data_IF_308993432255
#
_entry.id   IF_308993432255
#
_cell.length_a   1.000
_cell.length_b   1.000
_cell.length_c   1.000
_cell.angle_alpha   90.00
_cell.angle_beta   90.00
_cell.angle_gamma   90.00
#
_symmetry.space_group_name_H-M   'P 1'
#
loop_
_entity.id
_entity.type
_entity.pdbx_description
1 polymer ?
#
# COMPACT_ATOMS: atom_id res chain seq x y z
N UNK A 1 -31.74 7.77 9.71
CA UNK A 1 -31.91 9.29 10.36
C UNK A 1 -31.48 10.57 8.77
N UNK A 2 -32.12 11.69 8.88
CA UNK A 2 -32.07 12.24 7.48
C UNK A 2 -30.65 13.11 7.88
N UNK A 3 -30.07 13.70 6.92
CA UNK A 3 -28.70 13.93 6.46
C UNK A 3 -28.48 15.10 6.66
N UNK A 4 -27.51 15.83 7.55
CA UNK A 4 -27.11 17.15 8.09
C UNK A 4 -26.88 17.82 6.47
N UNK A 5 -27.23 19.57 6.73
CA UNK A 5 -26.49 19.74 5.66
C UNK A 5 -25.06 20.66 5.78
N UNK A 6 -24.53 20.56 4.74
CA UNK A 6 -22.79 20.66 4.73
C UNK A 6 -22.42 20.91 3.41
N UNK A 7 -21.39 21.93 3.60
CA UNK A 7 -21.00 22.33 2.20
C UNK A 7 -19.85 21.73 1.99
N UNK A 8 -19.44 20.77 0.84
CA UNK A 8 -18.43 20.27 0.37
C UNK A 8 -17.20 20.81 -0.38
N UNK A 9 -16.06 20.50 -0.20
CA UNK A 9 -14.99 21.13 -0.84
C UNK A 9 -15.18 20.51 -2.25
N UNK A 10 -15.20 21.72 -3.46
CA UNK A 10 -15.53 21.12 -4.64
C UNK A 10 -14.66 21.52 -5.51
N UNK A 11 -12.93 22.10 -4.95
CA UNK A 11 -11.58 21.99 -5.71
C UNK A 11 -11.32 20.43 -5.43
N UNK A 12 -11.37 20.30 -4.26
CA UNK A 12 -10.43 18.95 -3.98
C UNK A 12 -10.85 18.00 -4.75
N UNK A 13 -12.75 17.75 -5.21
CA UNK A 13 -13.57 17.12 -5.69
C UNK A 13 -12.82 16.97 -7.45
N UNK A 14 -12.63 17.94 -7.37
CA UNK A 14 -11.97 18.16 -9.19
C UNK A 14 -10.84 17.84 -9.36
N UNK A 15 -9.81 17.72 -8.28
CA UNK A 15 -8.30 16.74 -8.69
C UNK A 15 -8.18 15.60 -7.91
N UNK A 16 -9.29 14.72 -7.10
CA UNK A 16 -9.08 13.59 -7.41
C UNK A 16 -8.61 12.24 -8.64
N UNK A 17 -9.40 12.44 -9.24
CA UNK A 17 -9.35 11.95 -11.23
C UNK A 17 -7.99 11.63 -11.23
N UNK A 18 -7.10 13.19 -10.99
CA UNK A 18 -5.96 13.01 -11.37
C UNK A 18 -4.95 12.56 -10.20
N UNK A 19 -5.05 12.84 -9.53
CA UNK A 19 -4.92 11.95 -7.94
C UNK A 19 -4.55 10.37 -8.50
N UNK A 20 -5.63 10.20 -8.83
CA UNK A 20 -5.66 8.74 -8.81
C UNK A 20 -5.51 8.01 -10.01
N UNK A 21 -4.90 8.48 -11.24
CA UNK A 21 -4.42 8.17 -12.06
C UNK A 21 -3.36 8.09 -11.45
N UNK A 22 -1.79 9.35 -11.11
CA UNK A 22 -1.03 9.21 -10.47
C UNK A 22 -0.59 8.09 -9.71
N UNK A 23 -1.63 7.86 -8.56
CA UNK A 23 -1.43 6.85 -7.85
C UNK A 23 -1.65 5.12 -8.43
N UNK A 24 -2.39 5.53 -9.27
CA UNK A 24 -2.46 3.92 -10.05
C UNK A 24 -1.74 3.59 -10.82
N UNK A 25 -0.42 4.64 -11.85
CA UNK A 25 0.36 4.52 -12.69
C UNK A 25 1.51 4.23 -11.79
N UNK A 26 2.14 4.84 -10.38
CA UNK A 26 2.95 4.44 -9.55
C UNK A 26 2.70 2.88 -8.78
N UNK A 27 1.29 2.78 -9.06
CA UNK A 27 1.25 1.58 -8.09
C UNK A 27 1.37 0.29 -8.97
N UNK A 28 1.29 0.36 -10.19
CA UNK A 28 1.84 -0.19 -11.53
C UNK A 28 2.81 -0.68 -11.33
N UNK A 29 4.17 0.47 -11.38
CA UNK A 29 5.23 0.53 -11.80
C UNK A 29 6.16 0.00 -10.08
N UNK A 30 6.07 0.52 -9.22
CA UNK A 30 5.95 0.27 -8.00
C UNK A 30 6.67 -1.20 -7.39
N UNK A 31 7.60 -2.02 -7.23
CA UNK A 31 8.01 -3.21 -7.29
C UNK A 31 7.48 -3.29 -5.68
N UNK A 32 8.01 -2.34 -4.71
CA UNK A 32 7.53 -2.49 -3.01
C UNK A 32 5.90 -2.27 -2.81
N UNK A 33 4.95 -2.07 -3.61
CA UNK A 33 3.66 -1.27 -4.08
C UNK A 33 3.16 -2.74 -4.25
N UNK A 34 3.57 -3.64 -5.40
CA UNK A 34 3.09 -4.34 -6.00
C UNK A 34 3.38 -6.00 -4.87
N UNK A 35 4.81 -5.77 -4.01
CA UNK A 35 4.70 -6.37 -2.91
C UNK A 35 4.06 -6.47 -2.11
N UNK A 36 3.45 -4.85 -1.40
CA UNK A 36 2.79 -5.09 -0.94
C UNK A 36 0.97 -5.31 -0.94
N UNK A 37 0.26 -5.80 -2.03
CA UNK A 37 -0.70 -6.03 -2.73
C UNK A 37 -0.34 -7.38 -2.70
N UNK A 38 0.40 -8.00 -2.94
CA UNK A 38 0.69 -9.26 -3.15
C UNK A 38 0.09 -10.12 -1.29
N UNK A 39 0.97 -9.62 -0.74
CA UNK A 39 1.03 -9.51 0.70
C UNK A 39 -0.58 -9.00 1.30
N UNK A 40 -1.27 -8.75 0.83
CA UNK A 40 -2.95 -8.55 0.97
C UNK A 40 -3.71 -9.31 0.90
N UNK A 41 -3.33 -9.61 -0.65
CA UNK A 41 -4.05 -10.64 -1.01
C UNK A 41 -3.75 -12.20 -0.22
N UNK A 42 -2.50 -12.30 -0.26
CA UNK A 42 -2.59 -13.46 1.03
C UNK A 42 -2.84 -13.77 1.85
N UNK A 43 -3.36 -12.55 2.88
CA UNK A 43 -4.14 -12.15 4.37
C UNK A 43 -5.52 -12.39 4.11
N UNK A 44 -5.79 -12.07 2.52
CA UNK A 44 -7.54 -12.26 2.25
C UNK A 44 -7.41 -13.40 2.16
N UNK A 45 -6.56 -14.16 1.58
CA UNK A 45 -6.69 -15.84 1.41
C UNK A 45 -7.16 -16.72 2.77
N UNK A 46 -6.17 -16.18 3.91
CA UNK A 46 -6.07 -16.86 5.05
C UNK A 46 -7.03 -16.05 5.82
N UNK A 47 -7.38 -15.23 6.05
CA UNK A 47 -9.03 -14.53 6.40
C UNK A 47 -10.34 -15.36 5.85
N UNK A 48 -10.16 -15.26 4.56
CA UNK A 48 -11.66 -16.41 3.48
C UNK A 48 -11.75 -17.77 4.43
N UNK A 49 -10.73 -18.54 4.66
CA UNK A 49 -10.83 -19.63 5.57
C UNK A 49 -11.38 -19.84 6.76
N UNK A 50 -12.71 -20.11 6.79
CA UNK A 50 -13.48 -20.08 7.91
C UNK A 50 -13.44 -21.43 8.73
N UNK A 51 -12.43 -22.67 8.16
CA UNK A 51 -12.74 -23.93 8.54
C UNK A 51 -11.55 -24.12 9.16
N UNK A 52 -11.18 -24.96 10.15
CA UNK A 52 -9.53 -25.33 10.32
C UNK A 52 -9.48 -26.76 10.60
N UNK A 53 -8.57 -27.39 10.22
CA UNK A 53 -8.69 -28.80 10.07
C UNK A 53 -8.36 -28.96 11.52
N UNK A 54 -8.40 -30.22 11.95
CA UNK A 54 -8.37 -31.00 13.70
C UNK A 54 -7.16 -31.72 13.54
N UNK A 55 -6.66 -32.38 12.28
CA UNK A 55 -5.55 -33.19 11.89
C UNK A 55 -4.16 -32.59 11.87
N UNK A 56 -3.85 -32.87 12.94
CA UNK A 56 -2.45 -32.42 13.45
C UNK A 56 -1.21 -32.68 11.92
N UNK A 57 -1.17 -33.40 11.76
CA UNK A 57 -0.47 -33.23 10.32
C UNK A 57 -0.41 -32.36 8.92
N UNK A 58 -2.01 -31.86 9.28
CA UNK A 58 -2.68 -30.89 8.29
C UNK A 58 -2.14 -29.74 8.82
N UNK A 59 -2.36 -29.45 10.05
CA UNK A 59 -2.38 -28.36 10.84
C UNK A 59 -0.77 -27.88 10.82
N UNK A 60 0.45 -28.91 11.06
CA UNK A 60 1.48 -28.45 11.10
C UNK A 60 2.31 -27.87 9.81
N UNK A 61 2.02 -28.43 8.71
CA UNK A 61 1.78 -28.27 7.23
C UNK A 61 1.58 -26.56 6.83
N UNK A 62 0.67 -27.07 7.55
CA UNK A 62 -0.20 -25.01 6.89
C UNK A 62 0.66 -24.38 7.80
N UNK A 63 1.01 -24.11 8.96
CA UNK A 63 2.05 -23.61 10.08
C UNK A 63 3.33 -23.35 9.18
N UNK A 64 4.19 -24.53 8.74
CA UNK A 64 5.32 -24.36 7.93
C UNK A 64 5.12 -23.24 7.07
N UNK A 65 4.14 -23.91 6.12
CA UNK A 65 3.90 -23.29 4.97
C UNK A 65 3.92 -21.67 5.07
N UNK A 66 3.04 -21.28 6.36
CA UNK A 66 2.59 -20.37 6.18
C UNK A 66 4.02 -19.07 7.23
N UNK A 67 4.90 -19.74 8.06
CA UNK A 67 5.93 -19.40 8.11
C UNK A 67 7.26 -19.19 7.29
N UNK A 68 7.27 -20.12 6.21
CA UNK A 68 7.83 -20.00 5.12
C UNK A 68 7.20 -18.87 3.99
N UNK A 69 6.37 -18.58 3.53
CA UNK A 69 5.70 -17.64 3.03
C UNK A 69 6.35 -16.21 3.85
N UNK A 70 6.12 -16.08 5.44
CA UNK A 70 6.62 -14.58 6.65
C UNK A 70 8.22 -14.78 6.03
N UNK A 71 9.03 -16.11 5.88
CA UNK A 71 10.11 -15.71 5.73
C UNK A 71 10.60 -15.47 4.41
N UNK A 72 10.25 -16.47 3.73
CA UNK A 72 10.21 -15.53 1.85
C UNK A 72 10.14 -14.06 1.71
N UNK A 73 9.37 -13.82 2.06
CA UNK A 73 8.50 -11.60 2.31
C UNK A 73 9.49 -11.37 2.97
N UNK A 74 9.95 -11.65 3.72
CA UNK A 74 11.26 -10.79 4.65
C UNK A 74 12.22 -10.78 3.62
N UNK A 75 12.54 -12.24 3.50
CA UNK A 75 14.30 -12.41 3.27
C UNK A 75 14.11 -11.50 1.49
N UNK A 76 12.97 -11.34 0.80
CA UNK A 76 12.94 -10.96 -0.83
C UNK A 76 13.73 -9.08 -0.27
N UNK A 77 12.96 -8.76 0.64
CA UNK A 77 13.54 -7.03 0.74
C UNK A 77 14.90 -6.75 1.52
N UNK A 78 15.18 -8.19 2.31
CA UNK A 78 16.61 -8.16 2.69
C UNK A 78 17.53 -7.94 2.13
N UNK A 79 17.26 -9.17 1.23
CA UNK A 79 18.31 -9.18 -0.60
C UNK A 79 18.13 -8.31 -1.27
N UNK A 80 16.95 -7.17 -1.30
CA UNK A 80 16.94 -6.25 -1.99
C UNK A 80 17.95 -4.83 -1.42
N UNK A 81 17.89 -4.91 -0.15
CA UNK A 81 18.68 -4.23 1.29
C UNK A 81 20.36 -4.44 0.90
N UNK A 82 20.43 -5.59 0.28
CA UNK A 82 21.83 -5.94 0.48
C UNK A 82 21.96 -6.58 2.49
N UNK A 83 21.05 -7.11 2.64
CA UNK A 83 20.86 -7.79 4.08
C UNK A 83 21.37 -9.02 3.97
N UNK A 84 21.69 -10.36 4.90
CA UNK A 84 22.07 -11.89 4.70
C UNK A 84 20.56 -12.10 5.26
N UNK A 85 20.19 -12.92 4.20
CA UNK A 85 18.78 -14.44 4.31
C UNK A 85 18.95 -14.93 6.32
N UNK A 86 17.14 -14.16 6.51
CA UNK A 86 17.02 -15.15 7.90
C UNK A 86 17.03 -16.30 7.37
N UNK A 87 17.72 -17.51 8.60
CA UNK A 87 18.22 -19.01 8.50
C UNK A 87 16.77 -19.42 8.98
N UNK A 88 16.42 -20.55 8.79
CA UNK A 88 15.46 -21.55 9.62
C UNK A 88 14.85 -21.41 10.30
N UNK A 89 16.53 -20.79 11.76
CA UNK A 89 15.82 -21.37 12.96
C UNK A 89 15.61 -19.66 13.38
N UNK A 90 15.91 -18.42 12.58
CA UNK A 90 16.01 -17.06 12.94
C UNK A 90 14.44 -16.81 13.46
N UNK A 91 14.42 -16.10 14.25
CA UNK A 91 12.94 -15.09 14.42
C UNK A 91 12.65 -14.29 13.45
N UNK A 92 11.49 -14.38 12.82
CA UNK A 92 11.22 -13.29 11.61
C UNK A 92 10.94 -12.16 12.07
N UNK A 93 11.63 -10.96 12.20
CA UNK A 93 11.39 -9.69 12.71
C UNK A 93 10.23 -8.80 12.57
N UNK A 94 9.39 -8.42 13.17
CA UNK A 94 8.20 -7.24 13.04
C UNK A 94 8.05 -6.39 13.86
N UNK A 95 7.24 -5.35 12.93
CA UNK A 95 7.41 -4.06 13.30
C UNK A 95 8.30 -3.12 12.70
N UNK A 96 9.27 -2.13 13.52
CA UNK A 96 10.47 -1.67 13.11
C UNK A 96 11.94 -2.29 12.62
N UNK A 97 11.77 -2.91 13.26
CA UNK A 97 12.73 -4.16 12.70
C UNK A 97 12.85 -5.30 11.46
N UNK A 98 11.57 -4.98 10.88
CA UNK A 98 11.47 -5.92 9.41
C UNK A 98 12.29 -4.57 8.33
N UNK A 99 12.89 -5.55 7.47
CA UNK A 99 13.25 -5.15 5.94
C UNK A 99 12.30 -4.51 5.34
N UNK A 100 11.19 -4.80 5.75
CA UNK A 100 9.58 -4.56 4.54
C UNK A 100 9.43 -2.92 4.78
N UNK A 101 9.14 -2.02 4.09
CA UNK A 101 9.06 -1.08 3.89
C UNK A 101 7.65 -0.86 4.00
N UNK A 102 7.03 0.23 4.48
CA UNK A 102 5.13 0.50 4.60
C UNK A 102 4.86 1.53 3.05
N UNK A 103 4.78 0.33 2.16
CA UNK A 103 4.58 1.08 1.07
C UNK A 103 3.45 2.04 0.67
N UNK A 104 2.44 1.54 1.57
CA UNK A 104 0.85 2.32 1.82
C UNK A 104 1.80 3.46 2.38
N UNK A 105 2.22 3.86 3.07
CA UNK A 105 2.78 5.12 3.83
C UNK A 105 3.31 5.72 3.18
N UNK A 106 4.42 5.35 2.54
CA UNK A 106 5.33 5.88 1.35
C UNK A 106 4.20 6.20 0.04
N UNK A 107 3.17 5.74 0.08
CA UNK A 107 2.36 6.10 -1.25
C UNK A 107 1.67 7.50 -0.60
N UNK A 108 1.34 6.94 -0.08
CA UNK A 108 0.62 8.08 0.69
C UNK A 108 1.18 9.58 0.58
N UNK A 109 2.71 9.51 1.15
CA UNK A 109 3.39 10.46 1.39
C UNK A 109 3.12 11.12 -0.23
N UNK A 110 3.69 10.43 -1.28
CA UNK A 110 3.47 10.25 -2.88
C UNK A 110 2.33 11.18 -3.14
N UNK A 111 1.25 10.82 -2.92
CA UNK A 111 -0.07 11.61 -2.99
C UNK A 111 -0.40 12.76 -2.36
N UNK A 112 0.26 12.76 -1.43
CA UNK A 112 -0.07 14.06 -0.54
C UNK A 112 0.76 15.22 -1.42
N UNK A 113 1.86 14.94 -2.02
CA UNK A 113 3.17 15.98 -2.53
C UNK A 113 2.02 16.71 -4.15
N UNK A 114 1.54 15.16 -4.72
CA UNK A 114 0.87 15.43 -5.56
C UNK A 114 0.02 16.50 -5.65
N UNK A 115 -0.63 16.33 -4.32
CA UNK A 115 -1.80 17.23 -3.83
C UNK A 115 -1.41 18.41 -3.79
N UNK A 116 -0.25 19.11 -3.63
CA UNK A 116 0.20 20.38 -2.85
C UNK A 116 1.08 20.97 -4.32
N UNK A 117 1.29 19.51 -5.21
CA UNK A 117 2.08 20.45 -6.93
C UNK A 117 0.66 20.80 -7.66
N UNK A 118 -0.65 20.03 -7.29
CA UNK A 118 -1.60 20.21 -8.37
C UNK A 118 -2.54 21.87 -8.21
N UNK A 119 -2.80 21.77 -6.19
CA UNK A 119 -3.25 22.81 -5.71
C UNK A 119 -2.45 23.83 -5.62
N UNK A 120 -0.92 23.92 -6.03
CA UNK A 120 -0.16 25.18 -6.29
C UNK A 120 -0.01 25.95 -7.64
N UNK A 121 -0.36 24.55 -8.67
CA UNK A 121 -0.34 25.15 -9.99
C UNK A 121 -1.57 26.25 -10.26
N UNK A 122 -0.81 27.51 -10.83
CA UNK A 122 -1.70 28.47 -11.34
C UNK A 122 -3.14 28.07 -12.47
N UNK A 123 -3.93 27.88 -11.81
CA UNK A 123 -5.10 27.78 -12.28
C UNK A 123 -5.51 29.27 -13.21
N UNK A 124 -4.99 29.56 -14.11
CA UNK A 124 -5.34 30.48 -15.41
C UNK A 124 -5.88 31.82 -14.63
N UNK A 125 -5.15 32.45 -13.37
CA UNK A 125 -5.14 33.79 -13.12
C UNK A 125 -5.73 34.71 -14.57
N UNK A 126 -6.72 34.53 -14.75
CA UNK A 126 -7.94 35.61 -15.45
C UNK A 126 -7.25 35.98 -16.73
N UNK A 127 -8.14 35.77 -17.87
CA UNK A 127 -8.15 35.92 -18.95
C UNK A 127 -8.48 37.42 -18.75
N UNK A 128 -8.21 38.56 -18.59
CA UNK A 128 -8.57 39.68 -18.08
C UNK A 128 -9.07 40.10 -19.70
N UNK A 129 -10.06 39.90 -20.50
CA UNK A 129 -10.80 40.35 -21.38
C UNK A 129 -10.83 42.29 -20.83
N UNK A 130 -9.75 42.85 -21.39
CA UNK A 130 -10.09 44.41 -21.41
C UNK A 130 -10.35 44.70 -22.72
N UNK A 131 -11.30 44.82 -23.55
CA UNK A 131 -11.64 45.35 -24.58
C UNK A 131 -11.88 46.52 -24.50
N UNK A 132 -11.36 47.36 -25.60
CA UNK A 132 -11.21 48.53 -26.45
C UNK A 132 -10.59 49.53 -25.36
#
# INVERSE_FOLDING_TARGET
IAATRYRADRNLAALVPELTRRHQERATSDPDYQAFLRDLDFTKEQRDRTTVSLQEKQRRSEHERIENWQRDRENRFRVAKGLPPLKADDEIPAGKDSAIPDAALDESARIVADLVVLASAPNARSTVVMGR
#
